data_IF_331146364895
#
_entry.id   IF_331146364895
#
_cell.length_a   1.000
_cell.length_b   1.000
_cell.length_c   1.000
_cell.angle_alpha   90.00
_cell.angle_beta   90.00
_cell.angle_gamma   90.00
#
_symmetry.space_group_name_H-M   'P 1'
#
loop_
_entity.id
_entity.type
_entity.pdbx_description
1 polymer ?
#
# COMPACT_ATOMS: atom_id res chain seq x y z
N UNK A 1 11.26 6.41 23.15
CA UNK A 1 11.20 6.04 21.74
C UNK A 1 10.01 6.47 21.11
N UNK A 2 9.94 7.73 20.45
CA UNK A 2 8.43 8.57 20.21
C UNK A 2 7.35 7.38 19.00
N UNK A 3 6.84 6.96 19.99
CA UNK A 3 5.08 6.48 19.12
C UNK A 3 4.97 7.87 17.93
N UNK A 4 5.48 8.90 18.77
CA UNK A 4 4.95 10.32 17.46
C UNK A 4 5.07 10.29 16.23
N UNK A 5 5.84 9.36 15.20
CA UNK A 5 5.83 9.57 13.76
C UNK A 5 4.53 8.28 13.50
N UNK A 6 3.94 7.13 14.49
CA UNK A 6 3.15 6.49 13.91
C UNK A 6 1.66 6.77 14.41
N UNK A 7 0.49 7.08 14.20
CA UNK A 7 -0.54 6.79 14.95
C UNK A 7 -1.58 5.68 14.15
N UNK A 8 -1.87 4.83 14.93
CA UNK A 8 -2.62 3.48 14.88
C UNK A 8 -3.78 4.01 15.66
N UNK A 9 -4.84 4.34 15.13
CA UNK A 9 -6.33 3.91 15.37
C UNK A 9 -7.18 3.02 14.71
N UNK A 10 -8.46 2.61 16.24
CA UNK A 10 -9.42 1.83 15.55
C UNK A 10 -10.98 3.05 14.66
N UNK A 11 -10.74 2.02 14.13
CA UNK A 11 -12.26 2.85 13.20
C UNK A 11 -13.73 2.19 14.26
N UNK A 12 -14.22 3.21 14.19
CA UNK A 12 -15.44 3.00 14.94
C UNK A 12 -16.37 2.16 13.48
N UNK A 13 -15.96 1.28 13.32
CA UNK A 13 -16.85 0.34 11.87
C UNK A 13 -17.31 -1.15 13.11
N UNK A 14 -18.43 -0.85 12.78
CA UNK A 14 -19.38 -2.01 13.64
C UNK A 14 -19.67 -3.48 12.71
N UNK A 15 -19.88 -2.99 11.49
CA UNK A 15 -19.50 -4.03 10.34
C UNK A 15 -17.89 -4.84 10.22
N UNK A 16 -18.17 -6.15 9.91
CA UNK A 16 -17.18 -6.86 9.23
C UNK A 16 -16.85 -6.36 7.63
N UNK A 17 -15.72 -5.42 6.98
CA UNK A 17 -15.79 -5.11 5.99
C UNK A 17 -14.78 -5.89 4.67
N UNK A 18 -14.46 -7.11 5.88
CA UNK A 18 -13.38 -7.78 4.74
C UNK A 18 -13.91 -8.50 3.31
N UNK A 19 -15.56 -9.27 3.30
CA UNK A 19 -15.89 -9.89 2.19
C UNK A 19 -15.88 -8.61 1.03
N UNK A 20 -16.25 -7.26 1.38
CA UNK A 20 -17.00 -6.60 0.91
C UNK A 20 -15.60 -5.54 -0.02
N UNK A 21 -14.42 -5.71 0.76
CA UNK A 21 -13.06 -4.81 0.52
C UNK A 21 -12.70 -6.03 -0.62
N UNK A 22 -13.02 -7.50 -0.26
CA UNK A 22 -12.39 -8.28 -1.15
C UNK A 22 -13.14 -8.36 -2.33
N UNK A 23 -14.37 -8.15 -2.66
CA UNK A 23 -15.48 -7.92 -3.71
C UNK A 23 -15.29 -6.35 -4.44
N UNK A 24 -14.47 -5.39 -4.22
CA UNK A 24 -14.34 -4.19 -4.82
C UNK A 24 -13.28 -4.30 -5.59
N UNK A 25 -12.50 -4.93 -5.80
CA UNK A 25 -11.33 -5.43 -6.62
C UNK A 25 -11.14 -6.97 -7.22
N UNK A 26 -10.82 -6.75 -8.51
CA UNK A 26 -10.36 -8.04 -8.96
C UNK A 26 -8.20 -7.77 -8.31
N UNK A 27 -7.90 -8.96 -8.52
CA UNK A 27 -6.50 -9.51 -7.70
C UNK A 27 -6.03 -10.28 -8.27
N UNK A 28 -4.75 -10.49 -8.83
CA UNK A 28 -3.87 -11.22 -9.18
C UNK A 28 -3.01 -11.68 -7.63
N UNK A 29 -2.35 -13.18 -8.24
CA UNK A 29 -1.31 -13.45 -7.70
C UNK A 29 0.33 -12.65 -7.43
N UNK A 30 0.34 -12.39 -6.54
CA UNK A 30 1.61 -11.29 -6.18
C UNK A 30 3.19 -12.26 -5.45
N UNK A 31 2.76 -13.33 -5.31
CA UNK A 31 3.48 -14.31 -4.22
C UNK A 31 2.85 -15.38 -3.29
N UNK A 32 3.37 -16.24 -3.40
CA UNK A 32 2.36 -17.66 -2.38
C UNK A 32 2.26 -17.20 -0.88
N UNK A 33 0.81 -16.58 -1.26
CA UNK A 33 -0.15 -17.02 0.01
C UNK A 33 -0.17 -14.90 -0.08
N UNK A 34 0.02 -14.72 -0.86
CA UNK A 34 -0.40 -13.18 -0.93
C UNK A 34 -0.55 -12.64 -2.47
N UNK A 35 -2.24 -12.54 -2.59
CA UNK A 35 -2.65 -11.24 -3.87
C UNK A 35 -3.07 -10.09 -3.73
N UNK A 36 -2.44 -9.20 -4.80
CA UNK A 36 -3.04 -7.99 -4.57
C UNK A 36 -3.32 -7.02 -5.28
N UNK A 37 -3.98 -5.99 -5.55
CA UNK A 37 -3.72 -4.55 -6.87
C UNK A 37 -4.21 -3.52 -6.67
N UNK A 38 -3.86 -2.66 -7.66
CA UNK A 38 -3.52 -1.16 -7.30
C UNK A 38 -5.16 -0.64 -6.92
N UNK A 39 -5.50 0.45 -5.83
CA UNK A 39 -6.77 1.32 -6.71
C UNK A 39 -6.78 2.36 -7.07
N UNK A 40 -7.34 3.09 -7.45
CA UNK A 40 -7.06 4.69 -8.00
C UNK A 40 -8.29 5.47 -7.92
N UNK A 41 -8.44 6.40 -7.69
CA UNK A 41 -9.34 7.59 -7.24
C UNK A 41 -9.32 8.55 -8.85
N UNK A 42 -10.37 8.05 -9.67
CA UNK A 42 -9.66 8.54 -11.05
C UNK A 42 -11.00 10.25 -11.21
N UNK A 43 -10.10 11.09 -11.62
CA UNK A 43 -10.45 12.32 -10.91
C UNK A 43 -10.66 13.20 -12.97
N UNK A 44 -11.23 14.37 -12.64
CA UNK A 44 -10.75 15.60 -14.00
C UNK A 44 -9.13 15.58 -13.71
N UNK A 45 -8.40 15.12 -13.45
CA UNK A 45 -6.95 15.54 -13.21
C UNK A 45 -6.25 14.15 -14.06
N UNK A 46 -6.94 12.95 -13.91
CA UNK A 46 -6.46 11.58 -14.91
C UNK A 46 -6.81 10.76 -13.71
N UNK A 47 -5.98 9.49 -14.15
CA UNK A 47 -5.53 8.13 -13.24
C UNK A 47 -4.40 8.88 -12.55
N UNK A 48 -4.83 8.98 -11.04
CA UNK A 48 -3.37 8.59 -10.45
C UNK A 48 -2.52 7.53 -9.89
N UNK A 49 -1.73 7.65 -9.92
CA UNK A 49 -0.47 6.88 -10.56
C UNK A 49 0.45 6.28 -9.18
N UNK A 50 0.54 5.58 -8.75
CA UNK A 50 1.84 4.79 -8.03
C UNK A 50 2.74 3.57 -8.15
N UNK A 51 3.49 4.02 -8.92
CA UNK A 51 5.04 3.10 -9.45
C UNK A 51 5.43 2.10 -8.53
N UNK A 52 5.44 1.01 -8.63
CA UNK A 52 5.96 0.08 -7.76
C UNK A 52 7.33 -1.15 -8.43
N UNK A 53 7.78 -1.95 -7.70
CA UNK A 53 8.22 -2.82 -8.44
C UNK A 53 7.46 -4.24 -8.59
N UNK A 54 6.47 -4.15 -7.93
CA UNK A 54 5.53 -5.50 -8.05
C UNK A 54 5.09 -4.93 -9.82
N UNK A 55 5.15 -6.50 -10.45
CA UNK A 55 4.73 -6.04 -11.76
C UNK A 55 3.32 -6.38 -12.21
N UNK A 56 2.22 -5.81 -11.64
CA UNK A 56 0.73 -6.21 -12.19
C UNK A 56 0.32 -6.12 -13.49
N UNK A 57 -0.30 -7.52 -13.90
CA UNK A 57 -0.90 -7.75 -15.15
C UNK A 57 -2.17 -7.52 -15.50
N UNK A 58 -2.84 -7.27 -14.24
CA UNK A 58 -4.45 -6.68 -14.41
C UNK A 58 -4.55 -5.15 -14.09
N UNK A 59 -4.90 -4.34 -14.69
CA UNK A 59 -6.16 -3.12 -14.81
C UNK A 59 -6.16 -2.54 -13.30
N UNK A 60 -5.67 -1.57 -12.55
CA UNK A 60 -5.89 -0.88 -11.22
C UNK A 60 -7.49 -0.82 -11.41
N UNK A 61 -8.67 -0.88 -10.46
CA UNK A 61 -9.68 -0.74 -10.54
C UNK A 61 -9.81 0.37 -9.44
N UNK A 62 -11.21 1.00 -9.84
CA UNK A 62 -11.10 2.53 -9.26
C UNK A 62 -11.68 2.56 -7.90
N UNK A 63 -11.75 3.90 -6.90
CA UNK A 63 -12.93 3.75 -5.72
C UNK A 63 -13.58 3.47 -6.00
N UNK A 64 -14.36 2.42 -5.05
CA UNK A 64 -15.98 2.53 -5.22
C UNK A 64 -16.19 2.86 -3.83
N UNK A 65 -17.70 3.37 -3.83
CA UNK A 65 -18.03 3.94 -2.43
C UNK A 65 -17.38 3.08 -1.06
N UNK A 66 -17.10 2.03 -1.01
CA UNK A 66 -16.45 1.53 0.41
C UNK A 66 -14.97 2.10 1.01
N UNK A 67 -14.48 2.16 -0.61
CA UNK A 67 -13.21 2.94 0.09
C UNK A 67 -13.01 4.45 0.05
N UNK A 68 -14.51 5.24 -0.80
CA UNK A 68 -14.24 6.34 0.22
C UNK A 68 -14.41 6.85 1.35
N UNK A 69 -15.70 6.27 1.66
CA UNK A 69 -15.74 6.23 3.37
C UNK A 69 -15.60 5.38 4.36
N UNK A 70 -13.93 4.57 4.09
CA UNK A 70 -13.05 4.32 4.78
C UNK A 70 -11.95 5.97 4.48
N UNK A 71 -11.89 6.37 3.73
CA UNK A 71 -11.29 7.44 3.97
C UNK A 71 -11.62 8.64 4.50
N UNK A 72 -13.02 9.24 4.81
CA UNK A 72 -13.57 9.78 5.14
C UNK A 72 -14.28 9.32 6.70
N UNK A 73 -14.29 8.25 7.06
CA UNK A 73 -14.09 7.71 8.55
C UNK A 73 -13.02 7.89 9.07
N UNK A 74 -11.13 7.53 8.64
CA UNK A 74 -10.45 7.76 8.89
C UNK A 74 -10.18 9.49 9.14
N UNK A 75 -10.23 10.24 8.33
CA UNK A 75 -10.61 11.78 8.47
C UNK A 75 -11.37 12.32 9.63
N UNK A 76 -12.42 11.59 9.51
CA UNK A 76 -13.51 12.41 10.79
C UNK A 76 -12.98 11.74 12.41
N UNK A 77 -11.92 11.29 12.54
CA UNK A 77 -11.36 10.92 13.57
C UNK A 77 -9.53 11.07 13.72
N UNK A 78 -8.97 11.82 12.81
CA UNK A 78 -7.61 12.64 12.63
C UNK A 78 -8.12 13.53 12.70
N UNK A 79 -8.58 14.50 13.46
CA UNK A 79 -8.66 16.11 14.10
C UNK A 79 -7.60 16.60 13.94
N UNK A 80 -6.53 16.08 14.27
CA UNK A 80 -4.83 16.45 14.74
C UNK A 80 -4.14 16.33 13.66
N UNK A 81 -4.78 15.31 12.35
CA UNK A 81 -3.61 15.46 11.31
C UNK A 81 -4.59 16.51 10.08
N UNK A 82 -3.43 16.90 8.97
CA UNK A 82 -3.98 17.45 8.40
C UNK A 82 -5.20 16.58 7.33
N UNK A 83 -6.24 17.08 6.69
CA UNK A 83 -7.05 16.06 6.08
C UNK A 83 -6.29 15.23 4.83
N UNK A 84 -6.42 14.29 5.10
CA UNK A 84 -6.06 12.96 3.98
C UNK A 84 -6.73 13.16 2.73
N UNK A 85 -5.77 13.28 1.66
CA UNK A 85 -6.57 13.52 0.51
C UNK A 85 -6.67 11.83 -0.43
N UNK A 86 -6.18 10.64 0.23
CA UNK A 86 -5.99 9.59 -0.77
C UNK A 86 -6.66 9.13 -1.83
N UNK A 87 -5.64 9.42 -2.97
CA UNK A 87 -6.33 8.76 -4.43
C UNK A 87 -5.72 8.39 -4.85
N UNK A 88 -4.95 7.40 -4.30
CA UNK A 88 -4.40 5.89 -4.49
C UNK A 88 -4.06 5.11 -3.15
N UNK A 89 -4.17 3.31 -3.74
CA UNK A 89 -4.19 2.63 -2.71
C UNK A 89 -3.37 1.05 -3.46
N UNK A 90 -3.07 0.51 -2.53
CA UNK A 90 -2.25 -1.06 -2.78
C UNK A 90 -3.60 -1.93 -1.80
N UNK A 91 -4.32 -2.42 -2.25
CA UNK A 91 -5.04 -3.40 -1.44
C UNK A 91 -4.43 -4.78 -2.18
N UNK A 92 -4.78 -5.61 -0.79
CA UNK A 92 -3.65 -6.88 -0.21
C UNK A 92 -4.51 -7.61 0.22
N UNK A 93 -4.42 -8.97 -0.09
CA UNK A 93 -5.12 -10.19 0.99
C UNK A 93 -4.14 -11.45 1.04
N UNK A 94 -3.55 -11.58 2.31
CA UNK A 94 -2.10 -12.31 2.80
C UNK A 94 -3.29 -13.81 3.38
N UNK A 95 -2.42 -14.60 3.45
CA UNK A 95 -3.26 -16.01 4.25
C UNK A 95 -2.46 -16.35 4.91
N UNK A 96 -2.00 -17.30 5.91
CA UNK A 96 -1.52 -18.04 6.64
C UNK A 96 0.28 -18.60 6.30
N UNK A 97 0.19 -18.46 4.67
CA UNK A 97 1.17 -19.01 4.19
C UNK A 97 2.43 -17.54 4.07
N UNK A 98 1.75 -17.00 3.77
CA UNK A 98 2.47 -15.31 3.44
C UNK A 98 2.96 -15.23 5.13
N UNK A 99 3.81 -15.16 5.93
CA UNK A 99 4.21 -14.83 7.30
C UNK A 99 5.40 -13.45 7.24
N UNK A 100 5.69 -13.18 6.30
CA UNK A 100 7.09 -12.34 6.88
C UNK A 100 7.51 -11.48 4.80
N UNK A 101 7.86 -10.50 5.18
CA UNK A 101 8.10 -9.62 3.84
C UNK A 101 9.96 -8.91 4.45
N UNK A 102 10.52 -8.47 2.85
CA UNK A 102 11.91 -7.85 3.42
C UNK A 102 11.39 -6.53 3.79
N UNK A 103 12.32 -6.10 4.93
CA UNK A 103 12.13 -4.59 5.20
C UNK A 103 12.42 -3.92 3.89
N UNK A 104 11.78 -2.75 3.86
CA UNK A 104 11.23 -1.71 2.99
C UNK A 104 10.71 -0.16 3.27
N UNK A 105 10.87 0.94 2.45
CA UNK A 105 9.95 2.02 2.99
C UNK A 105 9.13 1.69 1.63
N UNK A 106 7.91 2.57 1.87
CA UNK A 106 6.99 2.70 0.29
C UNK A 106 7.93 3.50 -0.38
N UNK A 107 7.72 3.15 -1.52
CA UNK A 107 8.08 3.79 -2.57
C UNK A 107 7.81 4.98 -2.86
N UNK A 108 8.70 6.22 -3.13
CA UNK A 108 8.25 7.56 -2.99
C UNK A 108 8.27 9.04 -4.31
N UNK A 109 8.58 7.92 -5.14
CA UNK A 109 8.84 8.38 -6.85
C UNK A 109 7.42 9.34 -7.09
N UNK A 110 5.83 8.51 -6.97
CA UNK A 110 4.86 9.19 -7.67
C UNK A 110 4.15 9.60 -6.34
N UNK A 111 4.87 9.84 -5.10
CA UNK A 111 3.85 10.20 -3.78
C UNK A 111 4.25 11.76 -3.69
N UNK A 112 3.12 12.38 -3.34
CA UNK A 112 2.98 13.73 -2.71
C UNK A 112 3.94 14.05 -2.14
N UNK A 113 4.45 15.31 -2.14
CA UNK A 113 5.47 15.54 -0.62
C UNK A 113 4.47 16.21 0.53
N UNK A 114 4.59 16.11 1.83
CA UNK A 114 4.24 16.44 3.28
C UNK A 114 3.36 15.76 3.33
N UNK A 115 2.50 14.81 2.07
CA UNK A 115 1.32 13.86 2.34
C UNK A 115 1.63 12.46 3.27
N UNK A 116 0.34 11.71 3.70
CA UNK A 116 0.34 10.73 4.70
C UNK A 116 0.31 9.49 3.60
N UNK A 117 0.62 8.26 4.50
CA UNK A 117 0.50 6.99 4.07
C UNK A 117 -0.60 6.17 5.06
N UNK A 118 -1.56 5.62 4.72
CA UNK A 118 -2.62 5.42 5.46
C UNK A 118 -2.94 3.65 5.56
N UNK A 119 -2.37 2.70 6.28
CA UNK A 119 -1.94 1.22 6.51
C UNK A 119 -3.41 0.95 6.75
N UNK A 120 -4.60 0.67 6.41
CA UNK A 120 -5.88 0.02 6.81
C UNK A 120 -5.56 -1.40 6.88
N UNK A 121 -6.67 -2.03 8.33
CA UNK A 121 -6.07 -3.70 8.30
C UNK A 121 -7.62 -4.13 8.32
N UNK A 122 -7.79 -5.10 8.17
CA UNK A 122 -9.02 -6.08 8.39
C UNK A 122 -8.99 -7.48 8.58
N UNK A 123 -9.65 -8.19 9.14
CA UNK A 123 -9.43 -9.79 9.23
C UNK A 123 -11.11 -10.61 9.09
N UNK A 124 -10.91 -11.58 8.11
CA UNK A 124 -12.19 -12.06 8.02
C UNK A 124 -12.93 -12.72 8.48
N UNK A 125 -12.54 -13.17 10.11
CA UNK A 125 -12.96 -14.18 11.23
C UNK A 125 -12.52 -13.43 12.46
N UNK A 126 -12.46 -11.94 12.81
CA UNK A 126 -12.44 -11.23 13.66
C UNK A 126 -12.35 -11.68 14.79
N UNK A 127 -13.62 -12.15 14.90
CA UNK A 127 -13.89 -13.13 16.66
C UNK A 127 -12.88 -14.09 16.99
N UNK A 128 -12.55 -14.96 15.63
CA UNK A 128 -11.46 -15.61 15.92
C UNK A 128 -10.34 -15.04 16.41
N UNK A 129 -9.82 -14.10 16.09
CA UNK A 129 -8.35 -13.33 16.60
C UNK A 129 -7.98 -13.25 17.50
N UNK A 130 -6.94 -14.23 18.29
CA UNK A 130 -5.98 -14.02 19.22
C UNK A 130 -4.59 -13.59 18.53
N UNK A 131 -4.00 -13.13 19.70
CA UNK A 131 -2.63 -12.09 19.86
C UNK A 131 -1.49 -12.64 18.46
N UNK A 132 -1.26 -13.71 18.89
CA UNK A 132 -0.23 -14.89 17.52
C UNK A 132 -0.86 -14.65 16.23
N UNK A 133 -2.18 -14.73 15.99
CA UNK A 133 -2.59 -14.60 14.60
C UNK A 133 -3.06 -12.93 14.24
N UNK A 134 -2.75 -11.98 14.58
CA UNK A 134 -2.67 -11.00 14.76
C UNK A 134 -1.26 -10.43 14.04
N UNK A 135 -1.38 -10.18 12.78
CA UNK A 135 -0.12 -9.38 12.24
C UNK A 135 0.88 -8.40 13.09
N UNK A 136 1.78 -7.66 12.79
CA UNK A 136 2.38 -7.05 13.26
C UNK A 136 2.87 -6.20 12.10
N UNK A 137 3.02 -4.82 11.73
CA UNK A 137 3.81 -4.07 11.41
C UNK A 137 5.02 -3.98 12.48
N UNK A 138 6.41 -4.25 11.91
CA UNK A 138 7.67 -4.05 12.39
C UNK A 138 8.35 -2.92 11.48
N UNK A 139 9.20 -1.52 12.61
CA UNK A 139 9.53 -0.64 12.48
C UNK A 139 10.71 -0.18 12.69
N UNK A 140 11.99 -0.35 12.09
CA UNK A 140 13.45 0.08 11.97
C UNK A 140 13.77 1.34 11.33
N UNK A 141 14.19 2.12 12.93
CA UNK A 141 15.17 3.38 12.59
C UNK A 141 15.81 3.06 11.62
N UNK A 142 16.14 3.82 10.43
CA UNK A 142 17.50 4.07 9.41
C UNK A 142 18.39 4.25 9.99
N UNK A 143 18.13 5.30 11.31
CA UNK A 143 19.80 5.96 11.92
C UNK A 143 19.99 5.11 12.79
N UNK A 144 19.00 4.90 13.74
CA UNK A 144 19.22 4.69 15.08
C UNK A 144 19.19 3.02 15.03
N UNK A 145 19.02 2.32 14.30
CA UNK A 145 18.43 0.47 13.86
C UNK A 145 17.47 0.32 15.31
N UNK A 146 16.97 0.93 16.05
CA UNK A 146 15.81 0.83 17.25
C UNK A 146 14.67 0.20 16.10
N UNK A 147 14.50 -1.27 17.23
CA UNK A 147 13.02 -1.57 16.37
C UNK A 147 12.04 -1.38 17.29
N UNK A 148 10.37 -1.48 16.49
CA UNK A 148 9.48 -1.42 17.50
C UNK A 148 8.14 -1.98 16.66
N UNK A 149 7.31 -2.27 17.59
CA UNK A 149 6.14 -3.14 16.88
C UNK A 149 4.84 -2.35 16.79
N UNK A 150 3.82 -2.25 16.03
CA UNK A 150 2.42 -1.75 15.75
C UNK A 150 1.64 -3.41 15.26
N UNK A 151 0.53 -3.88 16.26
CA UNK A 151 -0.26 -4.52 16.25
C UNK A 151 -1.04 -4.28 14.78
N UNK A 152 -1.35 -4.91 13.84
CA UNK A 152 -2.58 -4.58 13.05
C UNK A 152 -3.77 -5.44 13.47
N UNK A 153 -4.49 -4.52 14.02
CA UNK A 153 -5.86 -5.53 14.74
C UNK A 153 -6.90 -5.16 13.29
N UNK A 154 -8.19 -5.97 13.60
CA UNK A 154 -9.38 -6.02 13.02
C UNK A 154 -9.81 -4.26 12.73
N UNK A 155 -9.96 -3.44 11.34
CA UNK A 155 -10.60 -2.39 11.78
C UNK A 155 -9.64 -1.15 12.29
N UNK A 156 -8.39 -1.90 12.07
CA UNK A 156 -7.42 -0.60 12.56
C UNK A 156 -6.65 0.15 11.55
N UNK A 157 -6.02 1.48 11.65
CA UNK A 157 -5.17 1.84 10.48
C UNK A 157 -4.08 2.71 11.14
N UNK A 158 -3.35 2.32 10.18
CA UNK A 158 -1.83 3.07 10.82
C UNK A 158 -1.26 4.17 9.75
N UNK A 159 -1.34 5.54 10.34
CA UNK A 159 -1.15 6.46 9.94
C UNK A 159 0.62 7.09 10.10
N UNK A 160 0.99 7.61 8.65
CA UNK A 160 2.89 8.30 9.08
C UNK A 160 2.88 9.00 7.62
N UNK A 161 3.80 10.22 8.29
CA UNK A 161 3.99 10.90 7.35
C UNK A 161 5.02 10.33 6.11
N UNK A 162 5.05 11.17 4.25
CA UNK A 162 5.86 10.74 3.82
C UNK A 162 7.42 10.79 4.52
N UNK A 163 7.55 11.83 5.23
CA UNK A 163 8.83 12.50 6.52
C UNK A 163 9.33 10.58 6.95
N UNK A 164 8.47 10.17 7.48
CA UNK A 164 8.04 8.76 8.74
C UNK A 164 8.56 7.63 7.75
N UNK A 165 7.62 7.79 6.96
CA UNK A 165 8.04 6.47 5.39
C UNK A 165 9.77 6.79 5.07
N UNK A 166 10.30 7.89 4.98
CA UNK A 166 11.49 7.85 4.52
C UNK A 166 12.63 7.94 5.92
N UNK A 167 12.41 7.59 7.13
CA UNK A 167 12.90 7.75 8.28
C UNK A 167 12.69 6.31 8.67
N UNK A 168 12.15 5.26 8.31
CA UNK A 168 11.99 4.01 9.01
C UNK A 168 11.98 2.75 8.24
N UNK A 169 12.30 1.59 8.00
CA UNK A 169 12.07 0.86 7.05
C UNK A 169 10.95 0.04 7.87
N UNK A 170 10.14 -0.44 7.15
CA UNK A 170 8.88 -1.63 8.11
C UNK A 170 8.83 -2.67 7.06
N UNK A 171 7.80 -3.98 7.94
CA UNK A 171 7.50 -4.94 6.97
C UNK A 171 6.59 -5.62 7.76
N UNK A 172 5.61 -6.58 7.04
CA UNK A 172 4.96 -6.91 7.84
C UNK A 172 4.78 -8.32 7.95
N UNK A 173 4.48 -9.10 9.47
CA UNK A 173 4.77 -9.99 9.69
C UNK A 173 3.71 -10.88 10.22
N UNK A 174 3.27 -12.33 10.46
CA UNK A 174 2.66 -13.20 11.31
C UNK A 174 3.32 -14.01 12.07
N UNK A 175 3.31 -14.06 13.25
CA UNK A 175 4.50 -14.40 14.19
C UNK A 175 4.51 -16.06 13.56
N UNK A 176 5.65 -16.61 13.67
CA UNK A 176 5.27 -18.37 13.04
C UNK A 176 5.74 -18.90 14.33
N UNK A 177 4.47 -20.24 14.55
CA UNK A 177 4.84 -21.39 15.58
C UNK A 177 5.87 -21.86 15.70
N UNK A 178 6.68 -22.44 16.54
CA UNK A 178 7.29 -23.45 16.66
C UNK A 178 7.12 -24.75 16.27
N UNK A 179 6.05 -24.98 15.42
CA UNK A 179 5.40 -26.58 15.70
C UNK A 179 4.57 -26.61 14.36
N UNK A 180 4.36 -26.06 13.18
CA UNK A 180 2.95 -26.55 12.80
C UNK A 180 1.94 -27.51 12.40
N UNK A 181 1.80 -28.16 13.24
CA UNK A 181 0.32 -29.00 13.57
C UNK A 181 -0.88 -27.86 12.35
N UNK A 182 -0.54 -27.68 11.48
CA UNK A 182 -1.77 -26.76 10.28
C UNK A 182 -3.00 -27.51 10.96
N UNK A 183 -3.72 -26.92 11.94
CA UNK A 183 -5.03 -26.89 12.72
C UNK A 183 -5.63 -25.65 13.12
N UNK A 184 -4.65 -24.62 13.13
CA UNK A 184 -5.57 -22.98 13.11
C UNK A 184 -5.63 -23.14 11.75
N UNK A 185 -7.64 -22.85 11.55
CA UNK A 185 -8.57 -22.02 10.73
C UNK A 185 -7.58 -21.22 10.00
N UNK A 186 -6.70 -21.07 9.09
CA UNK A 186 -6.39 -20.17 8.22
C UNK A 186 -7.69 -18.56 8.45
N UNK A 187 -7.18 -17.18 9.11
CA UNK A 187 -7.21 -15.80 9.13
C UNK A 187 -6.86 -15.24 8.36
N UNK A 188 -7.70 -15.11 7.00
CA UNK A 188 -7.29 -14.02 6.12
C UNK A 188 -7.05 -12.75 6.43
N UNK A 189 -5.90 -11.81 6.40
CA UNK A 189 -6.18 -10.53 6.45
C UNK A 189 -5.98 -10.09 5.62
N UNK A 190 -6.71 -8.66 5.25
CA UNK A 190 -6.99 -7.60 4.17
C UNK A 190 -6.14 -6.42 4.74
N UNK A 191 -5.11 -5.84 3.90
CA UNK A 191 -4.79 -4.74 3.87
C UNK A 191 -4.77 -4.03 2.91
N UNK A 192 -5.23 -2.28 3.24
CA UNK A 192 -4.95 -1.05 1.92
C UNK A 192 -4.12 -0.17 2.47
N UNK A 193 -3.19 -0.30 1.79
CA UNK A 193 -2.33 1.03 1.64
C UNK A 193 -2.74 2.27 1.33
N UNK A 194 -3.42 2.58 1.85
CA UNK A 194 -3.64 4.36 1.39
C UNK A 194 -2.07 5.51 0.83
N UNK A 195 -2.60 6.28 -0.11
CA UNK A 195 -1.03 7.09 -0.77
C UNK A 195 -1.81 8.23 -1.34
N UNK A 196 -1.35 9.47 -1.15
CA UNK A 196 -1.31 10.47 -2.13
C UNK A 196 -0.44 10.60 -3.10
N UNK A 197 -0.87 10.54 -5.04
CA UNK A 197 -0.47 10.60 -5.80
C UNK A 197 -0.17 11.85 -6.19
N UNK A 198 0.97 12.15 -6.82
CA UNK A 198 1.05 13.78 -7.58
C UNK A 198 1.26 13.09 -8.87
N UNK A 199 1.28 11.95 -9.36
CA UNK A 199 1.54 11.94 -10.60
C UNK A 199 0.40 11.28 -11.32
N UNK A 200 0.06 11.82 -12.43
CA UNK A 200 -1.43 11.62 -13.14
C UNK A 200 -1.15 11.35 -14.59
N UNK A 201 -1.58 10.16 -14.86
CA UNK A 201 -1.76 9.70 -16.57
C UNK A 201 -3.37 10.18 -17.10
N UNK A 202 -3.13 10.26 -18.30
CA UNK A 202 -4.79 10.61 -19.04
C UNK A 202 -4.94 9.98 -20.28
N UNK A 203 -5.72 8.76 -20.56
CA UNK A 203 -5.77 7.68 -21.68
C UNK A 203 -6.32 8.46 -22.59
N UNK A 204 -5.29 8.61 -24.12
CA UNK A 204 -6.36 9.21 -25.27
C UNK A 204 -5.72 8.11 -26.30
N UNK A 205 -6.89 7.61 -27.02
CA UNK A 205 -6.98 6.56 -27.37
C UNK A 205 -6.36 5.46 -27.44
N UNK A 206 -6.65 5.23 -25.45
CA UNK A 206 -6.68 3.75 -24.91
C UNK A 206 -4.73 3.73 -24.87
N UNK A 207 -3.72 4.93 -24.61
CA UNK A 207 -2.69 5.11 -24.73
C UNK A 207 -2.25 6.40 -23.61
N UNK A 208 -1.55 5.82 -22.32
CA UNK A 208 -1.60 6.59 -21.11
C UNK A 208 -0.52 7.64 -20.93
N UNK A 209 -1.10 9.06 -21.27
CA UNK A 209 0.49 10.22 -21.65
C UNK A 209 0.22 11.12 -20.41
N UNK A 210 0.67 11.06 -19.24
CA UNK A 210 1.60 12.48 -18.52
C UNK A 210 0.68 13.70 -18.93
N UNK A 211 0.80 14.22 -17.69
CA UNK A 211 -0.09 15.78 -18.10
C UNK A 211 1.51 16.33 -19.34
N UNK A 212 2.34 16.34 -19.12
CA UNK A 212 3.31 17.07 -19.87
C UNK A 212 3.18 16.41 -21.78
N UNK A 213 2.41 15.45 -21.88
CA UNK A 213 2.15 15.04 -23.30
C UNK A 213 2.90 13.93 -23.50
N UNK A 214 4.30 12.95 -22.49
CA UNK A 214 4.78 12.03 -22.58
C UNK A 214 3.99 10.92 -22.68
N UNK A 215 4.11 9.75 -23.47
CA UNK A 215 3.61 8.62 -22.95
C UNK A 215 4.33 7.60 -21.64
N UNK A 216 3.58 7.54 -21.33
CA UNK A 216 4.01 6.61 -19.90
C UNK A 216 4.03 5.09 -20.39
N UNK A 217 5.74 4.25 -20.78
CA UNK A 217 5.59 3.51 -21.77
C UNK A 217 6.31 2.19 -20.94
N UNK A 218 5.91 0.91 -21.37
CA UNK A 218 6.48 -0.28 -20.67
C UNK A 218 7.98 -0.18 -20.46
N UNK A 219 8.77 -0.70 -19.45
CA UNK A 219 9.84 -0.68 -19.09
C UNK A 219 10.81 -1.63 -20.27
N UNK A 220 11.45 -1.17 -21.01
CA UNK A 220 12.49 -2.49 -21.40
C UNK A 220 13.31 -3.09 -20.55
N UNK A 221 14.27 -4.36 -20.77
CA UNK A 221 14.93 -4.86 -19.90
C UNK A 221 16.16 -4.21 -19.48
N UNK A 222 16.32 -2.48 -19.82
CA UNK A 222 17.30 -2.44 -18.90
C UNK A 222 16.79 -0.61 -18.07
N UNK A 223 15.99 -0.55 -18.63
CA UNK A 223 15.02 0.55 -17.74
C UNK A 223 14.56 -0.35 -16.59
N UNK A 224 14.21 -1.56 -16.60
CA UNK A 224 13.83 -2.73 -15.61
C UNK A 224 14.78 -2.28 -14.64
N UNK A 225 16.08 -2.69 -15.20
CA UNK A 225 17.31 -3.01 -13.79
C UNK A 225 17.39 -1.60 -13.33
N UNK A 226 17.37 -0.50 -14.27
CA UNK A 226 17.69 0.99 -13.90
C UNK A 226 16.32 1.03 -12.57
N UNK A 227 15.67 0.70 -12.78
CA UNK A 227 14.37 0.77 -11.65
C UNK A 227 14.27 0.00 -10.49
N UNK A 228 15.11 -0.87 -10.78
CA UNK A 228 15.66 -2.12 -9.49
C UNK A 228 16.55 -1.60 -8.87
N UNK A 229 17.57 -0.72 -9.21
CA UNK A 229 18.25 -0.08 -9.38
C UNK A 229 18.95 1.08 -8.14
N UNK A 230 17.53 2.02 -8.95
CA UNK A 230 17.14 3.20 -8.26
C UNK A 230 16.15 3.24 -7.03
N UNK A 231 15.43 1.72 -6.60
CA UNK A 231 14.67 1.42 -5.70
C UNK A 231 15.68 1.10 -4.84
N UNK A 232 16.76 0.46 -4.61
CA UNK A 232 17.30 -0.17 -3.78
C UNK A 232 18.43 1.40 -3.54
N UNK A 233 18.92 2.20 -4.53
CA UNK A 233 19.47 3.86 -3.50
C UNK A 233 18.40 4.32 -2.91
N UNK A 234 17.31 4.37 -3.37
CA UNK A 234 15.72 4.86 -2.33
C UNK A 234 16.24 4.22 -0.84
N UNK A 235 16.00 2.99 -1.09
CA UNK A 235 16.20 2.39 0.73
C UNK A 235 17.63 1.74 1.33
N UNK A 236 18.36 2.81 0.50
CA UNK A 236 19.73 3.00 1.44
C UNK A 236 20.16 4.52 1.76
N UNK A 237 19.84 5.13 0.96
CA UNK A 237 20.27 6.52 0.50
C UNK A 237 18.58 7.64 1.31
N UNK A 238 19.36 8.36 2.65
CA UNK A 238 17.94 9.32 3.15
C UNK A 238 17.92 10.55 2.28
N UNK A 239 16.88 10.73 2.27
CA UNK A 239 16.02 11.78 1.02
C UNK A 239 16.53 11.56 -0.31
N UNK A 240 16.53 10.18 -1.05
CA UNK A 240 16.37 9.86 -2.53
C UNK A 240 15.36 10.69 -3.10
N UNK A 241 16.29 11.47 -4.11
CA UNK A 241 14.96 11.79 -5.16
C UNK A 241 15.71 11.04 -6.78
N UNK A 242 14.13 10.68 -7.14
CA UNK A 242 14.31 10.16 -8.46
C UNK A 242 14.65 11.12 -9.91
N UNK A 243 15.38 10.92 -10.70
CA UNK A 243 15.46 11.35 -11.93
C UNK A 243 13.83 11.03 -12.60
N UNK A 244 13.71 11.73 -13.48
CA UNK A 244 12.20 11.96 -14.18
C UNK A 244 12.17 10.13 -15.49
N UNK A 245 10.97 9.77 -14.72
CA UNK A 245 10.92 8.32 -15.45
C UNK A 245 9.58 8.18 -16.17
N UNK A 246 9.61 8.31 -17.54
CA UNK A 246 8.65 8.15 -18.43
C UNK A 246 8.07 6.52 -18.40
N UNK A 247 8.32 5.80 -17.84
CA UNK A 247 7.89 4.32 -17.79
C UNK A 247 7.62 3.72 -16.32
N UNK A 248 7.27 2.88 -16.44
CA UNK A 248 6.90 1.61 -15.55
C UNK A 248 7.29 -0.07 -15.77
N UNK A 249 7.08 -0.81 -14.52
CA UNK A 249 7.18 -2.00 -14.83
C UNK A 249 6.26 -2.87 -14.83
N UNK A 250 4.85 -2.38 -14.60
CA UNK A 250 3.28 -2.78 -14.48
C UNK A 250 2.65 -2.40 -15.26
N UNK A 251 2.38 -3.75 -16.57
CA UNK A 251 1.18 -3.64 -17.52
C UNK A 251 -0.31 -2.82 -17.11
N UNK A 252 -0.27 -3.59 -15.79
CA UNK A 252 -1.45 -2.84 -15.49
C UNK A 252 -1.35 -1.10 -15.28
N UNK A 253 -0.88 -0.25 -15.00
CA UNK A 253 -0.54 0.93 -15.22
C UNK A 253 -0.55 1.33 -16.34
N UNK A 254 -0.13 0.74 -17.47
CA UNK A 254 -0.84 1.24 -19.18
C UNK A 254 -1.93 0.60 -19.58
N UNK A 255 -3.18 0.02 -18.86
CA UNK A 255 -4.36 -0.38 -18.98
C UNK A 255 -5.69 0.77 -18.71
N UNK A 256 -6.37 1.17 -19.24
CA UNK A 256 -7.40 1.99 -18.53
C UNK A 256 -8.02 1.14 -17.07
N UNK A 257 -8.39 1.82 -16.19
CA UNK A 257 -8.39 1.62 -14.96
C UNK A 257 -9.57 0.53 -14.95
N UNK A 258 -10.33 -0.26 -14.44
CA UNK A 258 -11.71 -0.79 -14.46
C UNK A 258 -12.48 0.06 -13.30
N UNK A 259 -13.73 0.11 -13.39
CA UNK A 259 -14.97 0.71 -12.76
C UNK A 259 -15.28 -0.50 -11.73
#
# INVERSE_FOLDING_TARGET
MNKSDFYKITLPIEKNLFDELLLSAEFEDVAKGRIGNHLVDVSDKGVPIVRTTTMYNIPAQNFSEIHHKLVETINDITDDLPRLEFNNALIERYDCNYTTMKYHSDQCLDLEADSYIGLFSCYENPEKLIEKNIRKLKLKDRITNEEFEISLTHNSVVIFSLEANAKFHHKIILESLPNPKRSESDNKWLGITFRKSKTFIQFKDNLPYFSSGELLTLADEDQQKEFFKLRGQENSVMNFSYPKLSYTLSVGDTIMPKL
#
